data_IF_808632014113
#
_entry.id   IF_808632014113
#
_cell.length_a   1.000
_cell.length_b   1.000
_cell.length_c   1.000
_cell.angle_alpha   90.00
_cell.angle_beta   90.00
_cell.angle_gamma   90.00
#
_symmetry.space_group_name_H-M   'P 1'
#
loop_
_entity.id
_entity.type
_entity.pdbx_description
1 polymer ?
#
# COMPACT_ATOMS: atom_id res chain seq x y z
N UNK A 1 21.60 -4.06 -3.07
CA UNK A 1 20.66 -3.31 -2.72
C UNK A 1 19.66 -4.13 -1.92
N UNK A 2 19.49 -4.03 -0.98
CA UNK A 2 18.51 -4.95 -0.02
C UNK A 2 17.10 -5.11 -0.52
N UNK A 3 16.51 -6.51 -0.59
CA UNK A 3 15.15 -6.42 -1.40
C UNK A 3 14.34 -6.02 0.21
N UNK A 4 13.19 -6.13 -0.06
CA UNK A 4 12.27 -6.14 1.27
C UNK A 4 11.72 -7.37 1.25
N UNK A 5 11.78 -8.24 2.32
CA UNK A 5 11.30 -9.31 2.88
C UNK A 5 10.31 -9.07 4.53
N UNK A 6 8.88 -9.56 3.89
CA UNK A 6 8.36 -9.43 4.76
C UNK A 6 8.62 -10.04 6.13
N UNK A 7 8.16 -9.16 7.44
CA UNK A 7 8.73 -9.65 8.59
C UNK A 7 7.83 -9.47 9.76
N UNK A 8 7.67 -10.06 10.63
CA UNK A 8 6.28 -10.35 11.39
C UNK A 8 6.27 -8.75 12.05
N UNK A 9 7.80 -8.18 12.08
CA UNK A 9 6.90 -6.47 12.76
C UNK A 9 6.37 -5.62 11.67
N UNK A 10 6.15 -6.23 10.15
CA UNK A 10 5.44 -5.47 9.69
C UNK A 10 3.42 -5.89 9.69
N UNK A 11 3.35 -6.68 10.58
CA UNK A 11 2.41 -7.09 10.87
C UNK A 11 1.15 -6.28 11.66
N UNK A 12 -0.10 -5.78 11.10
CA UNK A 12 -0.48 -4.85 12.08
C UNK A 12 -2.02 -5.86 12.91
N UNK A 13 -2.15 -7.17 12.15
CA UNK A 13 -3.12 -7.85 13.15
C UNK A 13 -4.38 -7.49 12.62
N UNK A 14 -4.72 -7.17 10.91
CA UNK A 14 -5.55 -7.29 10.69
C UNK A 14 -5.53 -8.13 9.30
N UNK A 15 -5.97 -9.58 9.45
CA UNK A 15 -5.47 -10.32 8.40
C UNK A 15 -5.65 -9.78 6.67
N UNK A 16 -6.83 -9.38 6.11
CA UNK A 16 -7.11 -8.82 5.12
C UNK A 16 -5.63 -7.68 4.86
N UNK A 17 -5.53 -6.68 5.44
CA UNK A 17 -4.42 -5.59 5.39
C UNK A 17 -2.99 -6.36 5.37
N UNK A 18 -3.04 -7.56 6.26
CA UNK A 18 -1.93 -8.19 6.28
C UNK A 18 -1.45 -9.01 5.05
N UNK A 19 -1.98 -9.67 4.65
CA UNK A 19 -2.36 -10.09 3.53
C UNK A 19 -2.07 -9.40 2.14
N UNK A 20 -2.60 -8.18 2.04
CA UNK A 20 -2.19 -7.06 1.02
C UNK A 20 -1.40 -6.76 1.19
N UNK A 21 -0.28 -6.62 2.26
CA UNK A 21 1.29 -6.02 2.14
C UNK A 21 1.94 -7.12 1.82
N UNK A 22 1.82 -7.95 1.98
CA UNK A 22 2.37 -9.47 1.91
C UNK A 22 2.62 -9.58 0.38
N UNK A 23 1.30 -9.38 0.12
CA UNK A 23 1.27 -9.61 -1.60
C UNK A 23 2.13 -8.01 -1.86
N UNK A 24 1.97 -6.82 -1.61
CA UNK A 24 2.95 -6.00 -2.28
C UNK A 24 4.37 -6.28 -2.10
N UNK A 25 4.88 -6.68 -0.78
CA UNK A 25 5.76 -7.01 -0.97
C UNK A 25 6.74 -8.07 -1.71
N UNK A 26 6.14 -9.19 -1.41
CA UNK A 26 5.79 -10.10 -2.89
C UNK A 26 6.33 -9.74 -4.75
N UNK A 27 5.20 -8.61 -4.92
CA UNK A 27 5.42 -7.99 -5.92
C UNK A 27 6.63 -6.79 -6.50
N UNK A 28 6.97 -6.40 -4.86
CA UNK A 28 8.09 -5.24 -5.47
C UNK A 28 9.08 -5.87 -5.57
N UNK A 29 9.68 -7.16 -4.68
CA UNK A 29 10.74 -7.73 -5.39
C UNK A 29 10.51 -8.49 -6.51
N UNK A 30 9.02 -9.18 -7.01
CA UNK A 30 9.46 -9.64 -8.51
C UNK A 30 9.90 -8.75 -9.74
N UNK A 31 8.82 -7.11 -9.29
CA UNK A 31 9.03 -6.29 -10.15
C UNK A 31 10.33 -4.93 -10.21
N UNK A 32 11.27 -5.61 -9.22
CA UNK A 32 12.67 -4.89 -8.85
C UNK A 32 13.60 -6.15 -9.84
N UNK A 33 13.23 -7.42 -9.63
CA UNK A 33 14.34 -8.36 -10.54
C UNK A 33 13.84 -8.57 -11.79
N UNK A 34 12.70 -8.36 -11.84
CA UNK A 34 12.40 -8.52 -14.09
C UNK A 34 13.07 -7.67 -14.59
N UNK A 35 13.44 -8.94 -15.71
CA UNK A 35 13.96 -8.51 -17.26
C UNK A 35 13.20 -7.40 -17.56
N UNK A 36 13.84 -7.01 -18.66
CA UNK A 36 12.98 -5.62 -19.22
C UNK A 36 11.58 -5.42 -19.93
N UNK A 37 11.85 -7.18 -20.75
CA UNK A 37 10.73 -7.56 -20.93
C UNK A 37 9.67 -7.99 -20.59
N UNK A 38 9.45 -8.37 -19.16
CA UNK A 38 8.54 -8.33 -18.31
C UNK A 38 7.99 -7.32 -17.51
N UNK A 39 9.19 -5.98 -17.20
CA UNK A 39 9.13 -5.09 -16.35
C UNK A 39 7.75 -4.52 -16.68
N UNK A 40 7.24 -3.89 -17.97
CA UNK A 40 6.51 -2.98 -17.63
C UNK A 40 4.65 -3.66 -17.59
N UNK A 41 4.81 -4.93 -17.64
CA UNK A 41 3.58 -5.87 -17.38
C UNK A 41 3.84 -6.01 -15.77
N UNK A 42 4.68 -6.08 -14.83
CA UNK A 42 4.98 -6.57 -13.80
C UNK A 42 4.82 -4.64 -13.26
N UNK A 43 4.72 -4.01 -13.53
CA UNK A 43 4.45 -2.35 -12.78
C UNK A 43 2.54 -2.49 -13.00
N UNK A 44 2.58 -2.63 -13.69
CA UNK A 44 1.08 -2.78 -13.82
C UNK A 44 0.58 -3.39 -13.40
N UNK A 45 0.62 -4.58 -12.79
CA UNK A 45 0.36 -5.67 -11.83
C UNK A 45 0.36 -4.96 -10.54
N UNK A 46 1.85 -4.09 -9.93
CA UNK A 46 2.14 -3.52 -8.93
C UNK A 46 0.90 -2.51 -8.46
N UNK A 47 0.84 -2.00 -9.91
CA UNK A 47 -0.23 -0.65 -9.76
C UNK A 47 -1.63 -1.19 -9.11
N UNK A 48 -2.12 -2.36 -9.94
CA UNK A 48 -3.46 -3.00 -9.85
C UNK A 48 -3.22 -3.38 -8.12
N UNK A 49 -2.54 -4.11 -7.62
CA UNK A 49 -2.33 -4.38 -6.36
C UNK A 49 -2.63 -3.00 -5.16
N UNK A 50 -1.46 -1.85 -5.41
CA UNK A 50 -1.47 -0.90 -4.50
C UNK A 50 -3.70 -0.13 -4.70
N UNK A 51 -3.77 -0.13 -5.99
CA UNK A 51 -5.36 0.35 -5.95
C UNK A 51 -6.19 -0.39 -5.44
N UNK A 52 -6.11 -1.90 -5.21
CA UNK A 52 -6.50 -2.60 -4.45
C UNK A 52 -6.84 -2.28 -3.31
N UNK A 53 -5.32 -2.53 -2.29
CA UNK A 53 -4.84 -2.60 -0.96
C UNK A 53 -5.82 -1.49 -0.74
N UNK A 54 -5.41 -0.02 -1.52
CA UNK A 54 -5.96 1.17 -1.15
C UNK A 54 -7.05 1.78 -0.76
N UNK A 55 -8.24 0.76 -2.23
CA UNK A 55 -9.56 1.57 -1.69
C UNK A 55 -10.10 0.70 -0.41
N UNK A 56 -9.74 -0.55 -0.34
CA UNK A 56 -9.66 -1.12 1.30
C UNK A 56 -10.29 -0.59 1.84
N UNK A 57 -8.41 0.09 2.42
CA UNK A 57 -8.38 0.75 3.47
C UNK A 57 -8.94 2.03 3.39
N UNK A 58 -9.53 2.60 2.16
CA UNK A 58 -9.66 4.30 2.18
C UNK A 58 -11.60 3.72 2.92
N UNK A 59 -11.95 2.16 2.19
CA UNK A 59 -13.23 2.10 2.78
C UNK A 59 -13.37 1.82 4.25
N UNK A 60 -12.56 1.30 4.80
CA UNK A 60 -12.21 1.53 6.54
C UNK A 60 -12.00 2.23 6.66
N UNK A 61 -11.11 3.78 6.41
CA UNK A 61 -11.24 4.54 6.81
C UNK A 61 -12.59 5.63 6.80
N UNK A 62 -13.02 5.34 5.74
CA UNK A 62 -14.82 5.86 5.35
C UNK A 62 -15.88 5.20 6.89
N UNK A 63 -15.90 4.20 6.54
CA UNK A 63 -16.50 3.31 8.14
C UNK A 63 -16.72 4.12 8.94
N UNK A 64 -15.11 3.92 9.70
CA UNK A 64 -15.09 5.08 11.63
C UNK A 64 -15.17 6.38 11.31
N UNK A 65 -15.19 7.06 10.04
CA UNK A 65 -15.13 8.45 9.88
C UNK A 65 -13.76 8.92 10.50
N UNK A 66 -12.53 8.28 9.74
CA UNK A 66 -11.04 8.45 10.08
C UNK A 66 -10.80 9.49 10.16
N UNK A 67 -10.45 10.60 10.81
CA UNK A 67 -10.05 12.26 11.32
C UNK A 67 -8.98 12.64 10.52
N UNK A 68 -8.20 11.17 9.72
CA UNK A 68 -7.18 11.58 8.66
C UNK A 68 -7.38 11.02 7.25
N UNK A 69 -8.35 10.64 7.20
CA UNK A 69 -9.00 9.97 5.82
C UNK A 69 -8.53 10.96 4.54
N UNK A 70 -8.55 12.48 4.47
CA UNK A 70 -8.35 12.85 3.64
C UNK A 70 -6.66 12.94 3.48
N UNK A 71 -5.83 13.11 4.22
CA UNK A 71 -4.55 12.87 4.37
C UNK A 71 -3.85 11.89 3.52
N UNK A 72 -4.28 10.81 4.01
CA UNK A 72 -4.22 9.97 3.77
C UNK A 72 -4.15 9.37 2.10
N UNK A 73 -5.47 9.70 2.09
CA UNK A 73 -6.24 9.42 0.22
C UNK A 73 -5.25 10.47 -0.34
N UNK A 74 -5.11 11.22 0.10
CA UNK A 74 -3.50 12.17 -1.13
C UNK A 74 -2.31 11.30 -0.94
N UNK A 75 -1.65 10.87 -0.21
CA UNK A 75 -0.72 10.08 -0.14
C UNK A 75 -0.60 8.75 -0.80
N UNK A 76 -2.11 8.32 -1.04
CA UNK A 76 -2.24 7.05 -1.65
C UNK A 76 -2.25 7.31 -3.26
N UNK A 77 -3.10 8.67 -3.56
CA UNK A 77 -3.73 9.55 -5.01
C UNK A 77 -1.92 9.80 -5.06
N UNK A 78 -0.97 10.88 -4.86
CA UNK A 78 0.36 10.64 -5.39
C UNK A 78 1.14 9.29 -5.56
N UNK A 79 1.12 8.63 -4.54
CA UNK A 79 1.90 7.58 -5.52
C UNK A 79 1.29 6.45 -6.44
N UNK A 80 0.07 6.41 -6.79
CA UNK A 80 -0.25 6.10 -7.64
C UNK A 80 -0.28 6.71 -9.20
N UNK A 81 -0.30 8.37 -8.76
CA UNK A 81 -0.36 8.96 -10.02
C UNK A 81 1.07 9.36 -10.72
N UNK A 82 2.31 9.11 -9.65
CA UNK A 82 3.34 8.82 -9.95
C UNK A 82 3.83 7.37 -10.61
N UNK A 83 3.00 6.39 -10.34
CA UNK A 83 3.51 5.67 -10.66
C UNK A 83 2.47 5.31 -12.58
N UNK A 84 1.86 5.47 -12.70
CA UNK A 84 0.59 5.71 -13.33
C UNK A 84 1.35 6.27 -15.05
N UNK A 85 2.20 7.69 -14.16
CA UNK A 85 3.36 8.28 -15.51
C UNK A 85 4.65 7.62 -15.63
N UNK A 86 5.24 6.40 -14.90
CA UNK A 86 6.32 5.57 -15.60
C UNK A 86 5.67 4.83 -16.44
N UNK A 87 4.60 4.22 -16.66
CA UNK A 87 3.88 3.35 -17.07
C UNK A 87 4.13 3.93 -19.11
N UNK A 88 3.72 4.50 -19.44
CA UNK A 88 4.22 5.09 -20.76
C UNK A 88 5.94 5.11 -21.35
N UNK A 89 6.46 5.56 -20.56
CA UNK A 89 8.23 5.03 -20.47
C UNK A 89 8.15 3.53 -20.47
N UNK A 90 7.96 2.64 -19.60
CA UNK A 90 8.13 1.70 -19.75
C UNK A 90 7.80 1.03 -20.70
N UNK A 91 7.00 1.38 -20.99
CA UNK A 91 5.93 0.46 -22.60
C UNK A 91 7.05 1.12 -23.38
N UNK A 92 7.39 2.25 -23.66
CA UNK A 92 8.72 3.14 -24.99
C UNK A 92 10.04 2.20 -24.56
N UNK A 93 10.37 1.36 -23.29
CA UNK A 93 11.50 0.98 -23.20
C UNK A 93 12.42 1.71 -22.80
N UNK A 94 11.90 3.10 -21.97
CA UNK A 94 13.17 3.79 -21.13
C UNK A 94 12.84 3.26 -19.73
N UNK A 95 13.69 1.92 -19.08
CA UNK A 95 13.57 1.38 -17.82
C UNK A 95 14.19 2.52 -16.90
N UNK A 96 15.13 3.45 -16.75
CA UNK A 96 16.22 3.81 -16.26
C UNK A 96 15.20 4.72 -14.80
N UNK A 97 14.62 5.72 -15.26
CA UNK A 97 13.24 6.37 -14.44
C UNK A 97 12.82 5.28 -13.76
N UNK A 98 11.65 4.75 -14.79
CA UNK A 98 10.67 3.62 -13.73
C UNK A 98 11.43 2.77 -12.33
N UNK A 99 12.41 2.12 -13.27
CA UNK A 99 13.37 0.85 -12.28
C UNK A 99 13.77 1.96 -10.94
N UNK A 100 14.41 3.26 -11.16
CA UNK A 100 14.82 4.21 -10.21
C UNK A 100 13.59 4.44 -9.28
N UNK A 101 12.38 4.67 -9.49
CA UNK A 101 11.31 4.73 -8.54
C UNK A 101 10.57 3.48 -8.43
N UNK A 102 11.06 2.66 -8.73
CA UNK A 102 10.51 0.90 -8.12
C UNK A 102 10.97 0.89 -7.02
N UNK A 103 12.72 0.88 -7.24
CA UNK A 103 13.31 0.79 -6.02
C UNK A 103 13.15 1.78 -4.74
N UNK A 104 12.40 2.92 -4.88
CA UNK A 104 12.54 4.18 -3.95
C UNK A 104 11.31 2.98 -3.30
N UNK A 105 10.36 2.47 -3.75
CA UNK A 105 8.54 2.22 -2.71
C UNK A 105 9.39 1.31 -1.75
N UNK A 106 9.89 0.31 -1.67
CA UNK A 106 10.24 -0.22 -0.07
C UNK A 106 9.90 0.59 0.96
N UNK A 107 11.22 1.61 0.57
CA UNK A 107 11.49 2.86 2.15
C UNK A 107 9.92 3.68 2.14
N UNK A 108 9.36 4.42 1.01
CA UNK A 108 7.88 4.49 1.03
C UNK A 108 6.99 3.74 1.78
N UNK A 109 6.95 2.36 1.36
CA UNK A 109 5.92 1.29 2.09
C UNK A 109 6.27 1.59 3.46
N UNK A 110 7.41 1.35 4.35
CA UNK A 110 7.99 1.43 5.63
C UNK A 110 7.60 2.46 6.03
N UNK A 111 7.46 3.95 5.82
CA UNK A 111 7.35 4.52 6.12
C UNK A 111 5.74 5.14 6.41
N UNK A 112 4.81 4.75 5.23
CA UNK A 112 3.45 4.69 5.27
C UNK A 112 3.03 3.95 6.81
N UNK A 113 3.53 2.18 5.81
CA UNK A 113 3.12 1.26 7.17
C UNK A 113 3.23 2.21 8.56
N UNK A 114 4.31 2.43 8.89
CA UNK A 114 4.49 3.00 10.74
C UNK A 114 3.03 4.15 10.33
N UNK A 115 3.65 5.18 9.58
CA UNK A 115 2.77 6.49 9.73
C UNK A 115 1.52 6.96 9.27
N UNK A 116 1.51 5.90 8.81
CA UNK A 116 -0.11 5.86 8.16
C UNK A 116 -1.16 4.83 8.66
N UNK A 117 -0.68 3.51 8.04
CA UNK A 117 -1.31 2.24 8.43
C UNK A 117 -1.98 1.37 9.65
N UNK A 118 -0.54 1.60 10.66
CA UNK A 118 -0.68 1.40 11.88
C UNK A 118 -1.54 2.39 12.64
N UNK A 119 -1.46 3.38 12.67
CA UNK A 119 -2.99 4.82 13.39
C UNK A 119 -3.76 4.33 12.94
N UNK A 120 -4.44 3.61 11.61
CA UNK A 120 -5.52 3.80 10.87
C UNK A 120 -6.30 2.33 11.97
N UNK A 121 -5.11 1.05 11.92
CA UNK A 121 -5.80 0.02 12.02
C UNK A 121 -5.41 0.43 14.39
N UNK A 122 -5.22 1.60 15.28
CA UNK A 122 -5.27 1.50 16.30
C UNK A 122 -7.23 2.27 16.24
N UNK A 123 -7.37 3.13 15.19
CA UNK A 123 -8.38 4.06 15.42
C UNK A 123 -9.91 3.04 15.20
N UNK A 124 -9.43 1.77 14.03
CA UNK A 124 -10.37 0.94 14.32
C UNK A 124 -10.70 -0.18 14.97
N UNK A 125 -9.69 -0.28 16.26
CA UNK A 125 -9.54 -1.21 17.48
C UNK A 125 -10.50 -0.32 18.64
N UNK A 126 -10.13 0.67 18.08
CA UNK A 126 -11.09 2.02 19.38
C UNK A 126 -12.66 2.03 18.97
N UNK A 127 -12.49 2.11 17.74
CA UNK A 127 -14.31 2.35 17.05
C UNK A 127 -15.30 0.81 17.79
N UNK A 128 -14.01 -0.11 17.32
CA UNK A 128 -14.70 -1.61 17.64
C UNK A 128 -15.40 -1.46 18.43
N UNK A 129 -14.46 -1.17 20.06
CA UNK A 129 -14.76 -1.19 21.31
C UNK A 129 -15.87 -0.36 21.77
N UNK A 130 -15.53 1.04 21.31
CA UNK A 130 -16.84 1.62 21.63
C UNK A 130 -17.91 1.49 21.19
N UNK A 131 -18.12 0.76 19.81
CA UNK A 131 -19.62 -0.33 19.68
C UNK A 131 -19.99 -0.89 20.49
N UNK A 132 -18.51 -2.00 20.99
CA UNK A 132 -19.53 -3.27 21.65
C UNK A 132 -19.86 -2.37 22.88
N UNK A 133 -19.15 -1.50 23.51
CA UNK A 133 -19.03 -0.60 24.78
C UNK A 133 -21.35 -0.67 24.59
N UNK A 134 -21.94 1.09 23.42
CA UNK A 134 -22.91 0.98 23.20
C UNK A 134 -23.76 0.20 22.87
N UNK A 135 -23.44 -1.04 22.05
CA UNK A 135 -24.38 -2.13 22.00
C UNK A 135 -24.87 -3.12 23.02
N UNK A 136 -24.76 -2.26 24.46
CA UNK A 136 -25.43 -2.69 25.54
C UNK A 136 -26.19 -1.73 26.27
N UNK A 137 -27.45 -1.28 25.39
CA UNK A 137 -28.44 -0.58 26.19
C UNK A 137 -29.63 -0.88 25.49
N UNK A 138 -30.32 -1.85 25.62
CA UNK A 138 -31.36 -1.83 25.74
C UNK A 138 -32.09 -3.53 25.78
#
# INVERSE_FOLDING_TARGET
MENLEWSPQMSLGITEMDDAHRALVRELTLVMQAPDHEFSARLQGLIGLLEADFREEEALMEEISYANANFHRQHHAQLLSTLHHLVPRALSGDYVLPRGIVHALPQWFLVHLVRMDAPLVNALAAHALQAEQTGKVH
#
